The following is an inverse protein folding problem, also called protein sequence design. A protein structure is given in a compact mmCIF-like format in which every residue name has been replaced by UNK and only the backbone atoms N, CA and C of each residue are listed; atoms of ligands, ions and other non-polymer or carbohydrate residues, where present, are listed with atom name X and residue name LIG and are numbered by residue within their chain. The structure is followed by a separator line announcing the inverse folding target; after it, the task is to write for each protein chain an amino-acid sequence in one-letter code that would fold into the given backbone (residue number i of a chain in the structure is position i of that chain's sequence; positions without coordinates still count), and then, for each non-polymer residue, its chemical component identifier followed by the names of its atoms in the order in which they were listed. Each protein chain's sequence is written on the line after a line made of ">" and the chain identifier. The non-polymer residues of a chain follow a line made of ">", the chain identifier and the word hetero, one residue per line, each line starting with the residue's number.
data_IF_384424112950
#
_entry.id   IF_384424112950
#
_cell.length_a   1.000
_cell.length_b   1.000
_cell.length_c   1.000
_cell.angle_alpha   90.00
_cell.angle_beta   90.00
_cell.angle_gamma   90.00
#
_symmetry.space_group_name_H-M   'P 1'
#
loop_
_entity.id
_entity.type
_entity.pdbx_description
1 polymer ?
#
# COMPACT_ATOMS: atom_id res chain seq x y z
N UNK A 1 -9.33 4.48 28.97
CA UNK A 1 -8.37 3.43 28.38
C UNK A 1 -9.75 3.14 26.86
N UNK A 2 -10.34 3.97 26.17
CA UNK A 2 -11.06 3.67 24.78
C UNK A 2 -10.47 4.14 23.74
N UNK A 3 -9.12 4.91 23.80
CA UNK A 3 -8.73 5.31 22.53
C UNK A 3 -8.04 4.36 21.85
N UNK A 4 -7.23 3.59 22.45
CA UNK A 4 -6.20 2.36 21.99
C UNK A 4 -6.79 1.35 21.39
N UNK A 5 -8.89 1.19 21.73
CA UNK A 5 -9.73 0.28 21.16
C UNK A 5 -10.08 0.49 19.75
N UNK A 6 -10.14 1.86 19.98
CA UNK A 6 -10.75 2.46 18.74
C UNK A 6 -9.90 2.64 17.49
N UNK A 7 -8.77 2.28 17.46
CA UNK A 7 -7.37 2.15 16.63
C UNK A 7 -8.00 0.26 15.81
N UNK A 8 -8.16 -0.31 16.68
CA UNK A 8 -7.93 -1.57 16.22
C UNK A 8 -9.23 -1.93 15.18
N UNK A 9 -10.16 -1.26 15.63
CA UNK A 9 -11.26 -1.15 15.29
C UNK A 9 -11.47 -0.33 13.49
N UNK A 10 -10.79 0.68 13.77
CA UNK A 10 -10.27 1.00 12.22
C UNK A 10 -9.77 0.99 11.80
N UNK A 11 -8.90 -0.14 12.13
CA UNK A 11 -7.80 -0.57 11.26
C UNK A 11 -8.33 -1.88 10.60
N UNK A 12 -9.16 -2.88 11.33
CA UNK A 12 -10.04 -3.63 10.83
C UNK A 12 -10.99 -3.33 9.63
N UNK A 13 -11.65 -2.42 9.98
CA UNK A 13 -12.54 -1.66 9.21
C UNK A 13 -12.06 -1.11 7.69
N UNK A 14 -11.21 -0.47 8.03
CA UNK A 14 -9.55 -0.43 6.99
C UNK A 14 -9.82 -1.42 5.73
N UNK A 15 -9.04 -2.63 6.24
CA UNK A 15 -8.53 -3.98 6.16
C UNK A 15 -10.18 -4.35 5.06
N UNK A 16 -11.15 -4.52 5.41
CA UNK A 16 -12.35 -4.56 5.05
C UNK A 16 -12.59 -4.24 3.58
N UNK A 17 -12.47 -2.68 3.80
CA UNK A 17 -12.97 -1.57 2.82
C UNK A 17 -11.92 -1.90 1.59
N UNK A 18 -10.57 -2.04 1.99
CA UNK A 18 -9.93 -2.40 0.28
C UNK A 18 -9.80 -3.57 0.21
N UNK A 19 -10.13 -5.17 0.58
CA UNK A 19 -10.90 -6.60 0.12
C UNK A 19 -11.65 -6.05 -0.31
N UNK A 20 -12.64 -5.37 -0.04
CA UNK A 20 -13.89 -5.34 -1.39
C UNK A 20 -13.52 -4.36 -1.90
N UNK A 21 -13.11 -3.39 -2.37
CA UNK A 21 -12.17 -2.85 -3.37
C UNK A 21 -11.57 -3.56 -3.96
N UNK A 22 -10.79 -4.40 -3.20
CA UNK A 22 -9.85 -5.28 -4.93
C UNK A 22 -10.34 -6.20 -5.38
N UNK A 23 -11.58 -6.59 -5.02
CA UNK A 23 -12.87 -7.47 -5.60
C UNK A 23 -13.59 -6.85 -6.87
N UNK A 24 -13.57 -5.74 -7.04
CA UNK A 24 -14.24 -5.27 -8.30
C UNK A 24 -12.98 -4.17 -8.57
N UNK A 25 -11.53 -4.58 -8.42
CA UNK A 25 -10.66 -4.00 -9.17
C UNK A 25 -10.02 -3.92 -10.45
N UNK A 26 -10.13 -5.34 -10.93
CA UNK A 26 -10.15 -6.05 -12.20
C UNK A 26 -10.90 -5.33 -12.75
N UNK A 27 -12.13 -5.79 -12.65
CA UNK A 27 -12.86 -5.34 -13.51
C UNK A 27 -13.10 -3.50 -13.87
N UNK A 28 -12.88 -2.94 -12.90
CA UNK A 28 -12.86 -1.19 -12.74
C UNK A 28 -11.72 -1.04 -14.11
N UNK A 29 -10.66 -1.80 -13.79
CA UNK A 29 -9.60 -1.41 -14.46
C UNK A 29 -9.61 -1.79 -15.77
N UNK A 30 -10.20 -2.46 -16.27
CA UNK A 30 -10.62 -3.08 -17.86
C UNK A 30 -11.57 -2.11 -18.68
N UNK A 31 -12.55 -1.62 -17.37
CA UNK A 31 -13.53 -0.71 -17.84
C UNK A 31 -13.04 0.35 -17.97
N UNK A 32 -11.80 1.15 -17.03
CA UNK A 32 -11.56 2.48 -17.66
C UNK A 32 -10.75 3.05 -18.88
N UNK A 33 -10.92 2.46 -19.43
CA UNK A 33 -10.61 2.41 -20.90
C UNK A 33 -11.83 2.98 -21.90
N UNK A 34 -12.97 2.87 -21.06
CA UNK A 34 -14.33 2.96 -22.08
C UNK A 34 -15.18 3.87 -21.40
N UNK A 35 -14.98 3.46 -19.75
CA UNK A 35 -15.60 4.72 -19.06
C UNK A 35 -15.13 5.54 -18.25
N UNK A 36 -15.54 6.68 -18.58
CA UNK A 36 -14.75 8.14 -17.98
C UNK A 36 -14.55 8.33 -16.57
N UNK A 37 -16.27 7.86 -16.15
CA UNK A 37 -16.59 7.31 -14.70
C UNK A 37 -16.14 6.77 -13.96
N UNK A 38 -15.65 5.65 -14.34
CA UNK A 38 -15.03 4.65 -13.82
C UNK A 38 -13.53 5.05 -13.65
N UNK A 39 -12.67 5.59 -14.81
CA UNK A 39 -12.11 6.11 -14.28
C UNK A 39 -11.57 7.17 -13.46
N UNK A 40 -12.37 8.12 -13.46
CA UNK A 40 -12.32 9.10 -12.22
C UNK A 40 -12.39 8.41 -10.90
N UNK A 41 -13.31 7.33 -10.60
CA UNK A 41 -13.26 6.83 -9.05
C UNK A 41 -12.04 5.94 -9.59
N UNK A 42 -11.59 5.22 -10.20
CA UNK A 42 -9.93 4.64 -9.79
C UNK A 42 -8.95 5.90 -9.44
N UNK A 43 -8.92 6.73 -10.10
CA UNK A 43 -8.25 7.78 -9.84
C UNK A 43 -8.30 8.72 -8.66
N UNK A 44 -9.17 8.80 -7.64
CA UNK A 44 -9.90 9.08 -6.24
C UNK A 44 -9.40 8.09 -5.76
N UNK A 45 -9.87 6.47 -5.93
CA UNK A 45 -8.96 5.60 -5.36
C UNK A 45 -7.93 5.57 -5.01
N UNK A 46 -6.89 5.97 -6.11
CA UNK A 46 -4.85 5.75 -6.58
C UNK A 46 -5.00 7.06 -5.52
N UNK A 47 -5.40 8.25 -5.11
CA UNK A 47 -5.19 9.20 -4.25
C UNK A 47 -5.47 8.74 -3.19
N UNK A 48 -6.58 8.05 -2.34
CA UNK A 48 -6.65 7.37 -1.15
C UNK A 48 -5.58 6.73 -0.50
N UNK A 49 -5.03 5.57 -1.87
CA UNK A 49 -4.10 4.59 -1.57
C UNK A 49 -2.43 5.60 -0.87
N UNK A 50 -2.01 6.51 -1.63
CA UNK A 50 -0.98 7.61 -1.09
C UNK A 50 -1.77 7.81 -0.11
N UNK A 51 -2.64 7.80 0.58
CA UNK A 51 -2.77 8.48 2.04
C UNK A 51 -2.66 7.36 2.96
N UNK A 52 -3.26 6.60 2.83
CA UNK A 52 -2.75 5.26 3.31
C UNK A 52 -1.10 4.41 3.09
N UNK A 53 -0.35 4.94 2.90
CA UNK A 53 1.18 4.31 2.52
C UNK A 53 1.88 5.33 3.20
N UNK A 54 1.47 6.80 3.29
CA UNK A 54 2.03 7.53 4.18
C UNK A 54 1.36 8.10 5.87
N UNK A 55 0.73 7.16 6.19
CA UNK A 55 0.00 7.19 7.28
C UNK A 55 0.93 5.38 7.66
N UNK A 56 0.82 4.53 6.98
CA UNK A 56 1.48 3.50 7.41
C UNK A 56 3.22 3.75 7.69
N UNK A 57 3.79 4.73 6.95
CA UNK A 57 5.53 5.28 6.50
C UNK A 57 5.40 5.93 7.82
N UNK A 58 4.40 7.04 8.17
CA UNK A 58 4.76 8.03 9.48
C UNK A 58 4.37 6.92 10.80
N UNK A 59 4.06 5.44 10.86
CA UNK A 59 3.49 4.16 11.99
C UNK A 59 4.90 4.11 11.97
N UNK A 60 5.38 3.29 10.95
CA UNK A 60 6.42 2.34 11.06
C UNK A 60 7.31 3.67 11.43
N UNK A 61 7.81 4.56 11.09
CA UNK A 61 8.98 5.76 11.33
C UNK A 61 8.78 6.02 12.65
N UNK A 62 8.01 6.49 13.31
CA UNK A 62 7.81 7.15 14.38
C UNK A 62 7.56 5.78 15.53
N UNK A 63 7.25 4.44 15.23
CA UNK A 63 7.34 3.08 15.89
C UNK A 63 9.21 3.24 16.06
N UNK A 64 9.85 3.42 14.88
CA UNK A 64 10.94 3.03 14.95
C UNK A 64 11.80 4.13 15.97
N UNK A 65 11.96 5.82 15.82
CA UNK A 65 12.19 6.31 16.38
C UNK A 65 12.06 6.59 18.39
N UNK A 66 11.00 5.80 18.42
CA UNK A 66 10.53 5.27 19.83
C UNK A 66 11.42 4.22 20.45
N UNK A 67 11.42 3.23 19.66
CA UNK A 67 12.45 2.21 20.04
C UNK A 67 14.11 2.61 20.35
N UNK A 68 14.44 3.71 19.24
CA UNK A 68 15.88 4.29 19.28
C UNK A 68 16.48 5.02 20.67
N UNK A 69 14.97 5.78 20.97
CA UNK A 69 15.14 6.56 21.95
C UNK A 69 14.88 6.39 23.55
N UNK A 70 14.11 4.78 23.61
CA UNK A 70 13.68 3.85 24.25
C UNK A 70 14.48 2.58 24.70
N UNK A 71 15.79 2.72 23.94
CA UNK A 71 16.77 1.60 24.29
C UNK A 71 18.37 2.08 24.65
N UNK A 72 19.15 1.91 25.74
CA UNK A 72 20.15 2.58 25.80
C UNK A 72 21.46 1.88 24.37
N UNK A 73 21.95 2.73 23.84
CA UNK A 73 23.07 2.57 22.79
C UNK A 73 23.74 1.40 23.42
N UNK A 74 23.95 0.37 22.38
CA UNK A 74 25.13 -0.64 22.39
C UNK A 74 26.55 -0.41 22.25
N UNK A 75 26.53 -0.05 23.36
CA UNK A 75 28.11 -0.08 23.21
C UNK A 75 28.20 0.00 25.33
N UNK A 76 28.49 -1.15 25.47
CA UNK A 76 29.57 -1.72 26.84
C UNK A 76 29.96 -3.26 26.58
N UNK A 77 30.70 -3.20 25.57
CA UNK A 77 31.58 -4.21 25.47
C UNK A 77 32.61 -4.23 26.56
N UNK A 78 32.26 -4.63 27.67
CA UNK A 78 33.44 -5.74 28.49
C UNK A 78 32.56 -6.97 29.29
N UNK A 79 32.81 -7.98 29.23
CA UNK A 79 32.31 -9.19 29.95
C UNK A 79 32.54 -9.37 31.23
N UNK A 80 31.84 -10.52 31.76
CA UNK A 80 31.27 -11.31 32.35
C UNK A 80 31.02 -11.72 33.59
N UNK A 81 29.57 -11.64 34.42
CA UNK A 81 29.30 -12.61 35.75
C UNK A 81 28.20 -12.62 35.87
N UNK A 82 27.87 -14.07 36.03
CA UNK A 82 26.07 -14.75 36.11
C UNK A 82 26.37 -14.07 37.86
N UNK A 83 25.06 -13.88 37.85
CA UNK A 83 24.49 -14.69 39.36
C UNK A 83 22.76 -13.57 39.50
N UNK A 84 22.25 -14.68 39.65
CA UNK A 84 21.05 -14.83 40.30
C UNK A 84 19.58 -14.07 39.94
N UNK A 85 18.86 -14.49 39.57
CA UNK A 85 17.08 -13.75 39.81
C UNK A 85 16.69 -13.34 40.91
N UNK A 86 16.29 -11.92 41.40
CA UNK A 86 16.06 -11.58 42.08
C UNK A 86 14.57 -11.00 41.27
N UNK A 87 13.86 -11.13 41.72
CA UNK A 87 11.89 -10.88 41.58
C UNK A 87 11.93 -9.32 41.26
N UNK A 88 11.74 -9.31 39.69
CA UNK A 88 10.81 -8.23 38.97
C UNK A 88 9.45 -7.66 39.72
N UNK A 89 9.50 -6.56 40.92
CA UNK A 89 7.90 -6.30 41.39
C UNK A 89 8.07 -5.26 40.47
N UNK A 90 7.27 -6.03 39.76
CA UNK A 90 6.51 -4.79 39.18
C UNK A 90 5.49 -4.57 40.07
N UNK A 91 5.07 -3.56 40.45
CA UNK A 91 4.50 -3.25 41.94
C UNK A 91 4.30 -1.39 41.91
N UNK A 92 3.54 -1.02 40.96
CA UNK A 92 2.75 0.58 40.95
C UNK A 92 3.27 1.36 42.04
N UNK A 93 4.40 1.65 41.87
CA UNK A 93 4.67 2.89 42.85
C UNK A 93 5.70 3.75 42.59
N UNK A 94 6.38 4.44 41.69
CA UNK A 94 7.42 5.54 41.73
C UNK A 94 6.72 6.13 40.73
N UNK A 95 5.56 6.97 40.71
CA UNK A 95 5.71 8.36 40.13
C UNK A 95 7.10 9.13 41.17
N UNK A 96 7.53 9.05 40.10
CA UNK A 96 9.19 9.72 39.90
C UNK A 96 9.95 10.10 38.88
N UNK A 97 9.73 11.32 38.44
CA UNK A 97 10.18 12.37 37.27
C UNK A 97 11.95 11.73 36.71
N UNK A 98 11.52 10.77 35.61
CA UNK A 98 12.12 10.83 34.76
C UNK A 98 11.16 9.84 33.40
N UNK A 99 9.85 9.95 33.37
CA UNK A 99 9.10 9.07 32.55
C UNK A 99 8.32 10.36 31.65
N UNK A 100 8.36 11.60 31.78
CA UNK A 100 7.65 12.72 31.50
C UNK A 100 7.67 12.52 30.07
N UNK A 101 8.71 12.41 29.04
CA UNK A 101 8.50 12.53 27.49
C UNK A 101 8.51 11.13 26.93
N UNK A 102 9.02 9.89 27.49
CA UNK A 102 8.89 8.50 27.17
C UNK A 102 7.33 8.26 26.78
N UNK A 103 6.39 8.17 27.92
CA UNK A 103 4.83 7.83 27.44
C UNK A 103 4.11 8.37 26.81
N UNK A 104 3.90 9.90 27.18
CA UNK A 104 3.28 10.50 26.23
C UNK A 104 3.75 10.64 24.84
N UNK A 105 4.78 10.89 24.62
CA UNK A 105 5.03 10.76 22.63
C UNK A 105 4.54 9.23 22.00
N UNK A 106 4.18 8.37 23.03
CA UNK A 106 3.85 7.16 22.19
C UNK A 106 2.62 7.29 22.13
N UNK A 107 1.80 8.02 22.85
CA UNK A 107 0.35 7.90 23.10
C UNK A 107 0.23 9.15 22.20
N UNK A 108 0.81 10.51 22.24
CA UNK A 108 0.40 11.18 20.71
C UNK A 108 0.28 10.53 19.60
N UNK A 109 1.67 9.70 19.26
CA UNK A 109 2.14 9.15 17.68
C UNK A 109 0.39 8.11 17.73
N UNK A 110 0.09 7.86 18.68
CA UNK A 110 -1.12 6.69 18.40
C UNK A 110 -2.13 7.38 18.55
N UNK A 111 -2.36 8.43 18.45
CA UNK A 111 -3.34 9.35 18.38
C UNK A 111 -3.74 9.87 17.19
N UNK A 112 -2.54 10.64 16.61
CA UNK A 112 -2.43 11.02 15.29
C UNK A 112 -2.60 10.16 14.00
N UNK A 113 -1.79 8.91 14.32
CA UNK A 113 -2.23 7.92 13.45
C UNK A 113 -3.60 7.10 13.54
N UNK A 114 -4.52 7.15 14.47
CA UNK A 114 -5.49 6.55 14.48
C UNK A 114 -6.43 7.42 14.10
N UNK A 115 -6.30 9.17 13.77
CA UNK A 115 -7.48 9.64 13.39
C UNK A 115 -6.88 9.98 11.86
N UNK A 116 -5.52 10.08 11.35
CA UNK A 116 -5.58 9.38 9.79
C UNK A 116 -6.21 8.35 9.43
N UNK A 117 -5.91 7.39 10.07
CA UNK A 117 -6.63 5.65 9.70
C UNK A 117 -8.18 6.23 9.81
N UNK A 118 -9.09 6.82 10.14
CA UNK A 118 -10.42 7.06 10.16
C UNK A 118 -10.52 7.97 9.54
N UNK A 119 -9.96 8.94 9.55
CA UNK A 119 -9.97 9.76 7.95
C UNK A 119 -9.97 9.13 6.82
N UNK A 120 -8.88 8.36 6.31
CA UNK A 120 -8.50 7.44 5.32
C UNK A 120 -10.00 6.15 5.31
N UNK A 121 -11.20 6.39 6.21
CA UNK A 121 -11.82 4.71 6.41
C UNK A 121 -13.07 5.74 5.98
N UNK A 122 -13.21 7.43 6.53
CA UNK A 122 -14.16 8.15 5.95
C UNK A 122 -14.14 8.92 3.95
N UNK A 123 -12.93 8.59 3.73
CA UNK A 123 -12.81 8.69 2.45
C UNK A 123 -12.69 7.95 1.41
N UNK A 124 -12.80 6.83 1.74
CA UNK A 124 -13.01 4.75 0.85
C UNK A 124 -14.07 4.53 1.27
N UNK A 125 -15.24 5.14 2.40
CA UNK A 125 -16.38 4.82 2.05
C UNK A 125 -17.31 5.71 1.30
N UNK A 126 -16.66 6.81 0.74
CA UNK A 126 -17.33 7.99 -0.16
C UNK A 126 -16.95 6.96 -1.30
N UNK A 127 -15.67 6.70 -1.00
CA UNK A 127 -15.22 6.17 -2.56
C UNK A 127 -16.10 4.61 -3.24
N UNK A 128 -16.32 4.34 -1.92
CA UNK A 128 -17.43 3.14 -2.28
C UNK A 128 -18.55 3.34 -2.80
N UNK A 129 -19.54 4.47 -2.11
CA UNK A 129 -20.73 5.12 -2.32
C UNK A 129 -20.98 5.94 -3.40
N UNK A 130 -20.02 6.28 -4.09
CA UNK A 130 -19.72 6.57 -5.45
C UNK A 130 -20.17 5.62 -6.66
N UNK A 131 -19.12 4.54 -6.25
CA UNK A 131 -19.04 3.01 -7.44
C UNK A 131 -20.40 2.68 -7.13
N UNK A 132 -21.34 2.77 -6.75
CA UNK A 132 -22.75 2.55 -6.19
C UNK A 132 -23.63 3.61 -7.43
N UNK A 133 -23.34 4.88 -7.82
CA UNK A 133 -24.08 5.57 -8.41
C UNK A 133 -23.40 5.67 -10.30
N UNK A 134 -22.03 5.12 -10.37
CA UNK A 134 -21.61 4.58 -11.42
C UNK A 134 -22.28 3.39 -12.47
N UNK A 135 -23.03 2.36 -11.63
CA UNK A 135 -23.38 1.23 -11.90
C UNK A 135 -24.87 1.09 -12.31
N UNK A 136 -24.95 2.33 -12.57
CA UNK A 136 -26.22 2.52 -13.32
C UNK A 136 -26.75 2.89 -14.66
N UNK A 137 -25.54 2.54 -15.54
CA UNK A 137 -25.38 2.64 -16.91
C UNK A 137 -24.08 1.87 -17.66
N UNK A 138 -24.55 -0.17 -17.71
CA UNK A 138 -24.01 -0.67 -18.22
C UNK A 138 -25.39 -1.44 -19.13
N UNK A 139 -26.17 -1.42 -19.80
CA UNK A 139 -26.92 -2.26 -20.71
C UNK A 139 -25.28 -3.73 -21.21
N UNK A 140 -25.80 -4.22 -21.67
CA UNK A 140 -24.64 -5.72 -21.64
C UNK A 140 -24.10 -5.43 -22.84
N UNK A 141 -22.62 -4.50 -23.34
CA UNK A 141 -22.00 -4.66 -24.42
C UNK A 141 -21.00 -5.63 -24.30
N UNK A 142 -20.46 -6.59 -25.26
CA UNK A 142 -19.53 -7.60 -24.70
C UNK A 142 -18.17 -7.34 -24.87
N UNK A 143 -17.86 -7.68 -23.59
CA UNK A 143 -16.15 -6.98 -23.08
C UNK A 143 -15.41 -7.83 -24.02
N UNK A 144 -15.28 -7.14 -25.19
CA UNK A 144 -13.83 -7.28 -26.17
C UNK A 144 -12.97 -6.62 -25.06
N UNK A 145 -12.16 -7.19 -24.95
CA UNK A 145 -10.55 -6.53 -23.89
C UNK A 145 -10.24 -5.82 -25.13
N UNK A 146 -9.36 -4.89 -24.70
CA UNK A 146 -8.66 -4.23 -25.66
C UNK A 146 -7.33 -5.06 -25.40
N UNK A 147 -6.92 -5.63 -26.34
CA UNK A 147 -5.70 -6.42 -26.63
C UNK A 147 -4.41 -5.35 -26.32
N UNK A 148 -3.65 -5.80 -25.46
CA UNK A 148 -2.40 -4.99 -25.15
C UNK A 148 -1.73 -5.10 -26.22
N UNK A 149 -1.19 -3.72 -27.15
CA UNK A 149 -0.53 -3.67 -28.07
C UNK A 149 0.73 -4.35 -27.77
N UNK A 150 1.20 -5.53 -28.26
CA UNK A 150 2.71 -6.35 -27.97
C UNK A 150 3.95 -4.93 -28.19
N UNK A 151 4.40 -5.12 -26.84
CA UNK A 151 5.33 -3.83 -26.53
C UNK A 151 6.85 -4.49 -27.41
N UNK A 152 6.84 -5.66 -27.42
CA UNK A 152 8.47 -6.26 -27.83
C UNK A 152 7.96 -7.10 -29.14
N UNK A 153 8.82 -6.90 -29.74
CA UNK A 153 9.10 -7.52 -30.89
C UNK A 153 9.47 -9.03 -30.86
N UNK A 154 9.40 -9.95 -29.65
CA UNK A 154 10.13 -10.79 -29.86
C UNK A 154 9.19 -11.68 -30.06
N UNK A 155 9.53 -12.18 -31.19
CA UNK A 155 8.52 -13.25 -32.08
C UNK A 155 9.33 -14.88 -31.37
N UNK A 156 8.73 -16.49 -31.87
CA UNK A 156 9.26 -17.49 -32.10
C UNK A 156 9.35 -17.71 -33.36
N UNK A 157 10.78 -17.33 -33.60
CA UNK A 157 11.55 -17.69 -34.89
C UNK A 157 10.85 -18.64 -36.23
N UNK A 158 10.74 -19.66 -35.31
CA UNK A 158 10.20 -21.09 -35.82
C UNK A 158 8.75 -21.22 -36.31
N UNK A 159 7.59 -20.07 -35.30
CA UNK A 159 6.27 -20.07 -36.04
C UNK A 159 6.33 -19.15 -37.56
N UNK A 160 7.44 -18.36 -38.11
CA UNK A 160 7.26 -17.62 -39.11
C UNK A 160 8.17 -18.28 -40.38
N UNK A 161 7.08 -18.21 -41.41
CA UNK A 161 7.15 -19.37 -42.26
C UNK A 161 6.61 -17.86 -43.53
N UNK A 162 7.42 -18.43 -44.53
CA UNK A 162 7.24 -17.08 -46.24
C UNK A 162 7.64 -16.22 -46.03
N UNK A 163 8.21 -15.06 -44.87
CA UNK A 163 8.81 -14.19 -44.99
C UNK A 163 10.72 -13.93 -45.53
N UNK A 164 11.11 -15.03 -45.56
CA UNK A 164 12.42 -15.24 -46.34
C UNK A 164 12.92 -14.19 -46.85
N UNK A 165 12.30 -13.74 -48.07
CA UNK A 165 12.70 -12.79 -49.15
C UNK A 165 12.68 -11.86 -48.44
N UNK A 166 11.50 -11.14 -47.93
CA UNK A 166 11.58 -9.64 -47.06
C UNK A 166 12.44 -9.73 -45.84
N UNK A 167 13.46 -10.94 -45.42
CA UNK A 167 14.10 -10.67 -44.50
C UNK A 167 15.68 -10.50 -45.09
N UNK A 168 15.46 -10.95 -46.61
CA UNK A 168 17.07 -10.96 -47.49
C UNK A 168 17.09 -9.50 -48.16
N UNK A 169 15.96 -9.07 -48.45
CA UNK A 169 16.01 -7.30 -49.04
C UNK A 169 16.04 -6.50 -48.32
N UNK A 170 15.42 -6.71 -46.89
CA UNK A 170 16.16 -5.97 -45.50
C UNK A 170 17.49 -6.15 -45.34
N UNK A 171 17.96 -7.32 -45.29
CA UNK A 171 19.54 -7.41 -44.78
C UNK A 171 20.52 -7.12 -45.78
N UNK A 172 20.10 -6.74 -47.14
CA UNK A 172 20.72 -6.40 -48.14
C UNK A 172 21.12 -4.66 -48.02
N UNK A 173 20.07 -3.69 -47.97
CA UNK A 173 19.49 -2.89 -47.45
C UNK A 173 20.56 -2.21 -45.76
N UNK A 174 20.41 -3.30 -45.85
CA UNK A 174 20.99 -3.17 -43.89
C UNK A 174 22.54 -3.06 -44.29
N UNK A 175 22.78 -3.96 -44.71
CA UNK A 175 24.31 -4.61 -45.02
C UNK A 175 24.76 -3.42 -46.23
N UNK A 176 24.73 -2.59 -46.61
CA UNK A 176 24.86 -2.19 -47.61
C UNK A 176 25.99 -2.54 -48.44
N UNK A 177 25.70 -3.94 -49.05
CA UNK A 177 26.59 -4.62 -50.44
C UNK A 177 26.87 -3.43 -51.25
N UNK A 178 27.46 -3.20 -51.48
CA UNK A 178 28.34 -1.63 -52.58
C UNK A 178 28.58 -2.87 -53.43
#
# INVERSE_FOLDING_TARGET
>A
VKLVVGVEKEVKSLTSHLQAIQAVLDDAEEKQVKDKAVSLWLGRLKYASYDIEDALDEWITGRRKLQIEGGIGENALIAPHKKKKVRFCFRASCLGFKQEEFGFKQVFLRHDIADKIKEINEELRNIATQRDMFKSESGSKSSERPRRVQSTSLIDEEEICGRVGERNELLSKLLCES
#
